data_IF_521211168280
#
_entry.id   IF_521211168280
#
_cell.length_a   1.000
_cell.length_b   1.000
_cell.length_c   1.000
_cell.angle_alpha   90.00
_cell.angle_beta   90.00
_cell.angle_gamma   90.00
#
_symmetry.space_group_name_H-M   'P 1'
#
loop_
_entity.id
_entity.type
_entity.pdbx_description
1 polymer ?
#
# COMPACT_ATOMS: atom_id res chain seq x y z
N UNK A 1 10.41 7.82 7.27
CA UNK A 1 11.11 6.62 6.99
C UNK A 1 12.41 6.47 7.80
N UNK A 2 12.47 4.60 7.79
CA UNK A 2 14.21 4.87 8.28
C UNK A 2 14.97 4.10 6.82
N UNK A 3 15.88 4.16 6.79
CA UNK A 3 16.93 4.12 5.79
C UNK A 3 17.03 2.25 5.57
N UNK A 4 16.91 1.37 4.52
CA UNK A 4 17.47 0.12 4.15
C UNK A 4 18.37 -0.07 3.72
N UNK A 5 19.11 -1.38 3.82
CA UNK A 5 20.31 -2.16 3.46
C UNK A 5 19.90 -2.89 1.85
N UNK A 6 20.87 -3.42 0.98
CA UNK A 6 20.24 -3.89 -0.14
C UNK A 6 19.38 -3.24 -1.17
N UNK A 7 19.22 -1.54 -1.20
CA UNK A 7 18.36 -1.12 -2.11
C UNK A 7 18.46 -1.44 -3.64
N UNK A 8 19.55 -0.99 -3.71
CA UNK A 8 19.65 -1.10 -5.67
C UNK A 8 19.62 -2.43 -6.12
N UNK A 9 19.60 -3.54 -5.60
CA UNK A 9 19.24 -5.18 -5.63
C UNK A 9 17.91 -5.46 -5.71
N UNK A 10 17.34 -4.30 -4.52
CA UNK A 10 15.90 -4.30 -4.23
C UNK A 10 14.80 -3.58 -5.91
N UNK A 11 15.54 -2.81 -6.18
CA UNK A 11 15.37 -1.93 -7.43
C UNK A 11 15.26 -2.29 -8.55
N UNK A 12 16.82 -3.20 -8.51
CA UNK A 12 17.01 -4.13 -9.75
C UNK A 12 16.34 -4.90 -10.18
N UNK A 13 15.97 -5.92 -9.05
CA UNK A 13 15.58 -6.71 -8.85
C UNK A 13 14.07 -6.72 -9.55
N UNK A 14 13.51 -5.58 -8.68
CA UNK A 14 11.60 -5.22 -9.32
C UNK A 14 11.78 -5.10 -10.75
N UNK A 15 12.53 -4.23 -10.75
CA UNK A 15 12.54 -3.61 -12.84
C UNK A 15 13.24 -4.65 -13.49
N UNK A 16 13.77 -5.73 -13.09
CA UNK A 16 14.17 -6.83 -14.02
C UNK A 16 12.76 -7.46 -14.57
N UNK A 17 12.10 -7.44 -12.92
CA UNK A 17 11.34 -8.31 -13.31
C UNK A 17 9.72 -7.98 -14.05
N UNK A 18 9.84 -6.67 -14.32
CA UNK A 18 8.97 -5.45 -14.70
C UNK A 18 9.30 -5.53 -16.35
N UNK A 19 10.42 -5.35 -16.45
CA UNK A 19 11.06 -5.77 -17.84
C UNK A 19 10.45 -6.84 -18.23
N UNK A 20 10.60 -8.28 -18.02
CA UNK A 20 10.23 -9.66 -18.74
C UNK A 20 8.94 -9.75 -18.52
N UNK A 21 8.11 -9.58 -17.92
CA UNK A 21 6.80 -8.87 -18.24
C UNK A 21 5.79 -7.96 -19.33
N UNK A 22 6.73 -7.21 -19.79
CA UNK A 22 6.62 -5.70 -20.52
C UNK A 22 6.78 -4.70 -19.44
N UNK A 23 7.32 -2.98 -20.07
CA UNK A 23 7.32 -2.22 -19.51
C UNK A 23 5.56 -1.54 -19.89
N UNK A 24 4.53 -0.87 -18.71
CA UNK A 24 3.34 0.23 -18.99
C UNK A 24 3.54 1.43 -19.40
N UNK A 25 5.12 1.31 -18.49
CA UNK A 25 5.22 2.98 -17.95
C UNK A 25 4.60 3.27 -16.93
N UNK A 26 4.03 2.98 -15.98
CA UNK A 26 3.49 2.58 -14.31
C UNK A 26 4.10 2.17 -13.45
N UNK A 27 4.75 1.19 -13.62
CA UNK A 27 5.77 0.49 -12.71
C UNK A 27 6.94 1.52 -12.03
N UNK A 28 6.69 1.17 -10.91
CA UNK A 28 8.62 1.78 -10.15
C UNK A 28 8.25 1.36 -8.78
N UNK A 29 9.11 2.12 -7.72
CA UNK A 29 9.45 1.81 -6.56
C UNK A 29 8.84 3.00 -5.63
N UNK A 30 8.63 2.85 -4.30
CA UNK A 30 8.91 3.83 -3.19
C UNK A 30 10.08 3.60 -2.22
N UNK A 31 10.77 4.64 -1.83
CA UNK A 31 12.22 4.77 -1.39
C UNK A 31 12.27 5.92 0.00
N UNK A 32 12.82 4.87 0.92
CA UNK A 32 13.42 6.25 1.75
C UNK A 32 13.76 7.75 1.05
N UNK A 33 13.96 8.96 1.63
CA UNK A 33 14.25 9.88 0.84
C UNK A 33 16.62 9.84 1.50
N UNK A 34 16.44 9.42 2.63
CA UNK A 34 17.60 9.36 3.64
C UNK A 34 18.32 8.02 2.63
N UNK A 35 17.88 7.09 1.53
CA UNK A 35 18.61 6.42 0.67
C UNK A 35 19.05 6.67 -0.71
N UNK A 36 18.58 8.46 -1.10
CA UNK A 36 18.68 8.27 -2.12
C UNK A 36 20.66 8.72 -2.37
N UNK A 37 21.39 9.05 -1.38
CA UNK A 37 22.83 9.50 -1.60
C UNK A 37 24.07 8.48 -1.59
N UNK A 38 23.05 6.47 -1.36
CA UNK A 38 23.61 5.46 -1.81
C UNK A 38 22.84 5.12 -2.97
N UNK A 39 22.32 5.38 -3.56
CA UNK A 39 21.36 4.69 -4.86
C UNK A 39 23.01 4.58 -6.28
N UNK A 40 23.01 3.58 -6.45
CA UNK A 40 23.86 3.51 -7.86
C UNK A 40 23.37 2.33 -8.47
N UNK A 41 22.24 2.72 -9.30
CA UNK A 41 21.58 1.94 -10.26
C UNK A 41 22.17 1.74 -11.71
N UNK A 42 22.06 0.32 -12.35
CA UNK A 42 22.40 0.22 -13.52
C UNK A 42 22.26 1.26 -14.54
N UNK A 43 22.89 1.57 -15.49
CA UNK A 43 22.45 2.02 -16.65
C UNK A 43 21.21 1.69 -17.76
N UNK A 44 20.66 0.74 -17.67
CA UNK A 44 19.96 0.02 -18.61
C UNK A 44 18.02 0.81 -17.54
N UNK A 45 18.51 0.83 -16.07
CA UNK A 45 17.39 0.89 -15.23
C UNK A 45 17.24 2.75 -15.53
N UNK A 46 18.60 3.05 -15.22
CA UNK A 46 18.49 4.49 -15.32
C UNK A 46 17.94 5.47 -16.58
N UNK A 47 18.22 4.63 -17.63
CA UNK A 47 17.59 4.82 -19.14
C UNK A 47 15.90 4.88 -19.18
N UNK A 48 15.76 3.67 -18.57
CA UNK A 48 13.82 3.18 -18.18
C UNK A 48 13.33 4.74 -17.48
N UNK A 49 14.15 5.13 -16.34
CA UNK A 49 13.76 6.14 -15.91
C UNK A 49 13.46 7.57 -17.00
N UNK A 50 14.79 7.68 -17.65
CA UNK A 50 14.90 8.97 -18.34
C UNK A 50 13.71 8.83 -19.33
N UNK A 51 13.18 7.67 -19.95
CA UNK A 51 12.42 7.20 -20.55
C UNK A 51 10.61 7.31 -20.19
N UNK A 52 10.74 7.80 -18.61
CA UNK A 52 9.60 7.86 -18.18
C UNK A 52 9.24 6.07 -18.25
N UNK A 53 9.43 5.04 -18.33
CA UNK A 53 9.21 4.08 -18.46
C UNK A 53 9.14 2.89 -17.10
N UNK A 54 9.71 3.92 -16.06
CA UNK A 54 10.12 3.36 -14.68
C UNK A 54 10.06 4.72 -13.85
N UNK A 55 9.44 4.40 -12.65
CA UNK A 55 10.12 5.48 -11.62
C UNK A 55 10.08 5.34 -9.95
N UNK A 56 10.89 5.83 -9.78
CA UNK A 56 11.44 5.90 -8.32
C UNK A 56 10.92 7.70 -7.35
N UNK A 57 9.82 6.74 -6.78
CA UNK A 57 9.41 8.31 -5.11
C UNK A 57 10.36 8.09 -4.29
N UNK A 58 10.87 9.28 -3.92
CA UNK A 58 11.58 9.13 -2.85
C UNK A 58 10.75 9.57 -2.13
N UNK A 59 10.92 9.20 -0.81
CA UNK A 59 9.55 10.01 0.44
C UNK A 59 10.37 10.39 1.75
N UNK A 60 9.73 11.18 2.85
CA UNK A 60 10.18 11.11 3.87
C UNK A 60 9.23 10.56 5.25
N UNK A 61 8.09 10.50 4.88
CA UNK A 61 7.06 9.84 5.31
C UNK A 61 6.24 9.10 4.67
N UNK A 62 5.71 7.85 5.30
CA UNK A 62 4.45 6.95 5.12
C UNK A 62 3.52 7.41 4.07
N UNK A 63 2.96 8.62 5.02
CA UNK A 63 2.23 9.40 4.38
C UNK A 63 1.80 9.87 2.70
N UNK A 64 3.17 9.89 2.41
CA UNK A 64 3.60 10.46 1.25
C UNK A 64 3.91 9.43 -0.11
N UNK A 65 3.43 8.25 0.38
CA UNK A 65 3.55 6.92 -0.20
C UNK A 65 2.21 6.72 -0.81
N UNK A 66 1.33 7.03 0.03
CA UNK A 66 -0.11 6.67 0.35
C UNK A 66 -0.70 6.82 -1.28
N UNK A 67 -0.65 8.14 -1.02
CA UNK A 67 -1.28 8.90 -2.51
C UNK A 67 -0.78 8.09 -4.00
N UNK A 68 0.52 7.73 -4.09
CA UNK A 68 1.32 7.00 -5.09
C UNK A 68 0.28 5.76 -5.08
N UNK A 69 0.32 4.65 -4.30
CA UNK A 69 -0.27 3.66 -3.97
C UNK A 69 -1.42 3.91 -4.14
N UNK A 70 -2.35 4.62 -3.58
CA UNK A 70 -3.93 4.16 -3.44
C UNK A 70 -4.83 5.17 -4.48
N UNK A 71 -4.51 6.04 -4.82
CA UNK A 71 -4.95 7.42 -5.32
C UNK A 71 -5.63 8.03 -4.51
N UNK A 72 -5.21 7.85 -3.10
CA UNK A 72 -5.83 8.88 -1.85
C UNK A 72 -4.99 9.17 -0.95
N UNK A 73 -5.36 10.73 -0.70
CA UNK A 73 -4.89 11.00 0.50
C UNK A 73 -5.21 10.88 1.38
N UNK A 74 -3.69 10.44 2.41
CA UNK A 74 -4.18 10.33 4.11
C UNK A 74 -4.92 10.72 4.63
N UNK A 75 -5.33 11.97 5.21
CA UNK A 75 -6.19 12.76 5.59
C UNK A 75 -6.25 14.02 4.59
N UNK A 76 -7.15 15.34 4.83
CA UNK A 76 -7.63 16.11 4.24
C UNK A 76 -9.49 16.59 4.19
N UNK A 77 -9.38 17.37 2.56
CA UNK A 77 -11.17 17.50 2.16
C UNK A 77 -11.51 16.41 1.56
N UNK A 78 -12.06 15.66 1.71
CA UNK A 78 -12.96 15.04 0.20
C UNK A 78 -12.46 13.78 0.81
N UNK A 79 -12.68 12.89 0.36
CA UNK A 79 -12.62 11.59 0.45
C UNK A 79 -11.07 10.85 1.08
N UNK A 80 -11.13 10.41 2.05
CA UNK A 80 -9.79 10.06 2.65
C UNK A 80 -9.63 8.60 2.75
N UNK A 81 -8.25 8.10 2.70
CA UNK A 81 -7.91 6.90 3.44
C UNK A 81 -8.02 6.59 4.27
N UNK A 82 -7.41 7.31 5.55
CA UNK A 82 -7.99 7.41 7.18
C UNK A 82 -8.91 7.49 7.71
N UNK A 83 -10.34 8.14 6.70
CA UNK A 83 -11.87 7.83 7.04
C UNK A 83 -11.91 6.17 6.12
N UNK A 84 -11.59 6.19 5.22
CA UNK A 84 -12.04 4.34 4.74
C UNK A 84 -11.53 3.52 5.56
N UNK A 85 -10.11 3.48 6.37
CA UNK A 85 -9.71 2.25 6.91
C UNK A 85 -10.88 2.44 8.46
N UNK A 86 -10.90 3.76 8.94
CA UNK A 86 -11.88 3.86 10.32
C UNK A 86 -12.85 3.69 10.08
N UNK A 87 -13.76 3.59 8.85
CA UNK A 87 -15.20 3.16 8.70
C UNK A 87 -15.14 1.26 8.28
N UNK A 88 -14.12 0.43 7.78
CA UNK A 88 -14.13 -0.53 7.62
C UNK A 88 -13.79 -1.13 8.96
N UNK A 89 -12.62 -0.76 10.15
CA UNK A 89 -12.40 -1.28 11.41
C UNK A 89 -13.60 -1.13 12.37
N UNK A 90 -14.60 -0.08 12.20
CA UNK A 90 -15.55 -0.34 12.71
C UNK A 90 -16.36 -0.96 12.12
N UNK A 91 -16.96 -1.26 10.83
CA UNK A 91 -17.78 -2.54 10.64
C UNK A 91 -17.16 -3.57 10.97
N UNK A 92 -15.70 -4.22 10.59
CA UNK A 92 -15.90 -5.64 11.38
C UNK A 92 -15.44 -5.33 12.77
N UNK A 93 -15.42 -4.59 13.48
CA UNK A 93 -15.95 -4.62 15.02
C UNK A 93 -17.27 -4.74 15.49
N UNK A 94 -18.49 -4.30 14.66
CA UNK A 94 -19.79 -4.67 14.76
C UNK A 94 -20.00 -5.94 14.41
N UNK A 95 -19.23 -6.72 13.33
CA UNK A 95 -20.13 -8.14 13.11
C UNK A 95 -19.36 -8.63 14.10
N UNK A 96 -18.10 -8.56 14.97
CA UNK A 96 -17.80 -9.42 15.72
C UNK A 96 -18.69 -9.55 17.20
N UNK A 97 -19.02 -7.99 17.52
CA UNK A 97 -19.74 -8.01 18.87
C UNK A 97 -21.50 -8.98 18.47
N UNK A 98 -22.16 -8.71 17.03
CA UNK A 98 -22.97 -9.47 16.75
C UNK A 98 -23.04 -11.28 17.20
N UNK A 99 -21.90 -11.85 17.03
CA UNK A 99 -21.56 -13.06 17.19
C UNK A 99 -21.24 -13.44 18.52
N UNK A 100 -21.58 -12.03 20.05
CA UNK A 100 -20.88 -12.95 20.93
C UNK A 100 -22.32 -12.90 21.50
N UNK A 101 -23.47 -13.67 21.45
CA UNK A 101 -24.41 -14.79 22.39
C UNK A 101 -23.66 -15.78 22.68
N UNK A 102 -23.70 -15.94 23.94
CA UNK A 102 -23.28 -17.03 24.50
C UNK A 102 -24.16 -18.32 23.95
N UNK A 103 -23.57 -19.51 23.40
CA UNK A 103 -23.80 -20.53 23.15
C UNK A 103 -25.16 -21.30 23.56
N UNK A 104 -25.58 -20.98 24.85
CA UNK A 104 -27.03 -21.52 25.10
C UNK A 104 -28.30 -20.24 24.79
N UNK A 105 -27.99 -18.95 24.57
CA UNK A 105 -28.69 -18.07 24.31
C UNK A 105 -28.86 -18.36 23.06
N UNK A 106 -28.64 -19.03 22.03
CA UNK A 106 -28.90 -18.93 20.45
C UNK A 106 -30.35 -19.85 20.28
N UNK A 107 -30.54 -20.62 21.16
CA UNK A 107 -32.28 -21.31 21.08
C UNK A 107 -33.21 -20.10 21.26
N UNK A 108 -33.20 -19.08 22.20
CA UNK A 108 -34.61 -18.42 22.83
C UNK A 108 -35.09 -17.42 21.45
N UNK A 109 -34.27 -16.80 20.80
CA UNK A 109 -34.46 -16.28 19.55
C UNK A 109 -35.05 -16.70 18.54
N UNK A 110 -35.42 -18.02 18.47
CA UNK A 110 -36.06 -19.21 17.21
C UNK A 110 -37.43 -19.14 17.78
N UNK A 111 -38.32 -18.56 18.60
CA UNK A 111 -40.02 -18.88 18.48
C UNK A 111 -40.53 -18.05 17.39
N UNK A 112 -40.50 -18.06 16.02
CA UNK A 112 -41.35 -17.26 15.38
C UNK A 112 -42.03 -18.23 14.49
N UNK A 113 -43.69 -19.02 15.30
CA UNK A 113 -44.39 -19.95 14.39
C UNK A 113 -45.35 -18.76 13.63
N UNK A 114 -45.22 -20.19 12.15
CA UNK A 114 -46.63 -20.14 11.66
C UNK A 114 -48.04 -19.52 11.48
#
# INVERSE_FOLDING_TARGET
MQPVGGLNEKIEGFFTICQQRGLTGKQGVIIPAANIRHLSLAAELRQAVADEQFFIWAVEDVTEALPVLTQLLWDGEGQTLRQTIQERIAQATQQESRHRFPWPLRWLGGSGSN
#
